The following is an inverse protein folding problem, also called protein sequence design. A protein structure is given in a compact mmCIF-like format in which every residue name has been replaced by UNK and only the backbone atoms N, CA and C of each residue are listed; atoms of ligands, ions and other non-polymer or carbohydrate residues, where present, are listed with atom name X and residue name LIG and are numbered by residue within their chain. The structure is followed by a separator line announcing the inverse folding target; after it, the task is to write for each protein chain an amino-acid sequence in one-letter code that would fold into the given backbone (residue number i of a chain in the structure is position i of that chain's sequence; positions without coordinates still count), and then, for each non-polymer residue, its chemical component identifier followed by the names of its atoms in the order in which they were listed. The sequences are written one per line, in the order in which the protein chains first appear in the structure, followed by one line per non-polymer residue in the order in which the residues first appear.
data_IF_648361179278
#
_entry.id   IF_648361179278
#
_cell.length_a   1.000
_cell.length_b   1.000
_cell.length_c   1.000
_cell.angle_alpha   90.00
_cell.angle_beta   90.00
_cell.angle_gamma   90.00
#
_symmetry.space_group_name_H-M   'P 1'
#
loop_
_entity.id
_entity.type
_entity.pdbx_description
1 polymer ?
#
# COMPACT_ATOMS: atom_id res chain seq x y z
N UNK A 1 42.40 16.27 89.14
CA UNK A 1 40.90 15.84 88.84
C UNK A 1 40.71 16.22 87.16
N UNK A 2 41.10 14.86 86.79
CA UNK A 2 41.47 14.92 85.49
C UNK A 2 40.36 15.67 84.34
N UNK A 3 40.38 16.29 83.10
CA UNK A 3 40.24 16.52 82.21
C UNK A 3 39.87 15.91 81.18
N UNK A 4 38.20 15.70 80.89
CA UNK A 4 38.23 14.99 79.32
C UNK A 4 38.39 15.07 78.23
N UNK A 5 39.52 14.78 77.39
CA UNK A 5 39.82 14.82 76.33
C UNK A 5 38.20 14.75 75.09
N UNK A 6 38.20 15.74 74.38
CA UNK A 6 36.90 16.04 73.08
C UNK A 6 37.71 15.40 71.94
N UNK A 7 37.83 14.18 71.25
CA UNK A 7 38.46 14.27 69.92
C UNK A 7 37.66 13.48 68.86
N UNK A 8 38.08 14.98 68.34
CA UNK A 8 37.47 15.29 66.82
C UNK A 8 36.23 14.18 65.88
N UNK A 9 35.53 15.00 65.40
CA UNK A 9 33.98 14.51 64.48
C UNK A 9 34.50 15.11 63.11
N UNK A 10 35.77 15.51 62.86
CA UNK A 10 36.04 15.83 61.37
C UNK A 10 36.91 15.08 60.47
N UNK A 11 36.72 13.86 60.44
CA UNK A 11 37.46 13.22 59.78
C UNK A 11 36.57 12.76 58.52
N UNK A 12 35.11 12.26 59.20
CA UNK A 12 34.46 10.84 58.67
C UNK A 12 33.33 11.99 57.21
N UNK A 13 32.87 13.15 57.64
CA UNK A 13 32.31 14.16 56.76
C UNK A 13 33.18 14.43 55.00
N UNK A 14 34.38 14.69 55.17
CA UNK A 14 35.15 15.08 54.04
C UNK A 14 35.74 13.46 52.98
N UNK A 15 35.62 12.71 53.90
CA UNK A 15 35.23 11.24 52.61
C UNK A 15 34.66 10.83 51.97
N UNK A 16 33.26 11.23 52.58
CA UNK A 16 31.92 10.70 52.50
C UNK A 16 31.38 11.59 51.18
N UNK A 17 31.79 13.58 51.29
CA UNK A 17 31.34 14.17 49.76
C UNK A 17 32.21 13.75 49.00
N UNK A 18 33.64 13.54 49.07
CA UNK A 18 34.52 13.01 47.91
C UNK A 18 33.75 11.60 47.23
N UNK A 19 33.23 10.68 47.88
CA UNK A 19 32.27 9.80 47.17
C UNK A 19 31.21 9.91 46.41
N UNK A 20 30.90 10.55 46.78
CA UNK A 20 28.87 11.50 46.45
C UNK A 20 29.74 11.90 45.29
N UNK A 21 30.93 12.98 45.13
CA UNK A 21 31.05 13.58 43.85
C UNK A 21 31.46 12.52 42.63
N UNK A 22 31.92 11.86 42.60
CA UNK A 22 32.37 10.98 41.82
C UNK A 22 31.66 10.19 41.41
N UNK A 23 30.57 10.04 42.19
CA UNK A 23 29.35 8.89 42.03
C UNK A 23 28.47 9.84 40.95
N UNK A 24 28.28 11.19 41.30
CA UNK A 24 27.63 12.03 40.44
C UNK A 24 27.88 12.16 38.90
N UNK A 25 29.48 12.30 39.21
CA UNK A 25 29.98 12.41 38.27
C UNK A 25 30.04 10.92 37.01
N UNK A 26 30.43 10.16 37.71
CA UNK A 26 30.00 9.00 36.77
C UNK A 26 28.39 8.72 36.14
N UNK A 27 27.63 8.78 37.30
CA UNK A 27 26.47 8.68 36.87
C UNK A 27 26.03 10.16 35.70
N UNK A 28 26.39 11.52 35.78
CA UNK A 28 26.44 11.99 34.88
C UNK A 28 27.08 12.27 33.40
N UNK A 29 28.34 11.35 33.41
CA UNK A 29 28.72 10.84 32.33
C UNK A 29 28.03 9.72 31.59
N UNK A 30 27.39 8.58 32.36
CA UNK A 30 26.81 7.86 31.70
C UNK A 30 24.95 8.44 30.79
N UNK A 31 24.53 9.64 31.77
CA UNK A 31 23.29 9.73 31.07
C UNK A 31 24.41 11.06 30.19
N UNK A 32 25.25 11.86 30.07
CA UNK A 32 26.05 12.24 28.85
C UNK A 32 26.44 11.26 27.17
N UNK A 33 26.89 10.18 27.99
CA UNK A 33 27.50 9.52 26.92
C UNK A 33 26.26 8.08 27.25
N UNK A 34 25.20 8.11 27.00
CA UNK A 34 24.31 7.64 26.38
C UNK A 34 24.14 7.73 24.96
N UNK A 35 24.67 7.44 23.67
CA UNK A 35 24.80 7.52 22.47
C UNK A 35 23.52 7.53 22.45
N UNK A 36 23.13 8.24 21.39
CA UNK A 36 21.57 8.57 20.67
C UNK A 36 21.51 7.06 19.89
N UNK A 37 21.69 6.17 20.57
CA UNK A 37 21.03 4.93 19.40
C UNK A 37 19.40 4.51 19.37
N UNK A 38 19.28 5.78 18.67
CA UNK A 38 17.91 5.68 17.54
C UNK A 38 17.92 5.97 16.49
N UNK A 39 19.26 5.60 15.55
CA UNK A 39 19.26 5.45 14.70
C UNK A 39 17.96 4.78 14.16
N UNK A 40 16.77 5.21 14.04
CA UNK A 40 15.69 4.42 13.55
C UNK A 40 16.31 4.39 12.03
N UNK A 41 17.06 3.20 11.42
CA UNK A 41 17.25 3.64 10.51
C UNK A 41 15.75 3.11 9.54
N UNK A 42 15.37 4.43 9.18
CA UNK A 42 13.95 4.56 8.45
C UNK A 42 14.65 4.18 7.21
N UNK A 43 14.32 3.29 6.64
CA UNK A 43 15.02 2.52 4.99
C UNK A 43 13.56 2.86 4.61
N UNK A 44 13.33 4.12 4.14
CA UNK A 44 12.26 4.65 3.62
C UNK A 44 12.69 4.98 2.37
N UNK A 45 13.30 3.93 1.10
CA UNK A 45 13.33 4.09 -0.34
C UNK A 45 12.32 4.61 -0.42
N UNK A 46 11.88 5.68 -1.32
CA UNK A 46 10.96 6.51 -1.66
C UNK A 46 10.79 5.53 -2.95
N UNK A 47 9.83 5.09 -3.52
CA UNK A 47 9.46 4.39 -4.84
C UNK A 47 8.79 5.88 -6.13
N UNK A 48 7.95 6.65 -5.44
CA UNK A 48 7.56 7.76 -5.96
C UNK A 48 6.97 8.81 -5.10
N UNK A 49 6.29 9.78 -6.06
CA UNK A 49 5.42 10.50 -5.02
C UNK A 49 4.52 11.46 -5.80
N UNK A 50 3.29 11.46 -5.63
CA UNK A 50 2.06 12.25 -6.55
C UNK A 50 1.70 13.08 -5.58
N UNK A 51 1.66 14.30 -6.09
CA UNK A 51 1.34 15.34 -5.59
C UNK A 51 1.53 15.87 -4.56
N UNK A 52 3.05 15.66 -3.64
CA UNK A 52 3.70 15.24 -2.63
C UNK A 52 3.47 14.44 -1.55
N UNK A 53 2.37 13.59 -1.74
CA UNK A 53 2.48 12.29 -1.69
C UNK A 53 3.01 10.97 -1.75
N UNK A 54 3.93 10.55 -0.21
CA UNK A 54 5.35 9.39 -0.84
C UNK A 54 4.26 8.15 -1.18
N UNK A 55 5.17 7.93 -2.14
CA UNK A 55 5.09 6.11 -2.68
C UNK A 55 6.19 5.26 -1.77
N UNK A 56 6.41 4.82 -0.40
CA UNK A 56 7.21 4.19 -0.21
C UNK A 56 7.49 3.12 -1.13
N UNK A 57 8.88 2.35 -1.08
CA UNK A 57 9.15 1.28 -1.84
C UNK A 57 8.40 0.37 -1.38
N UNK A 58 8.37 -0.20 -0.10
CA UNK A 58 7.56 -1.38 0.55
C UNK A 58 6.50 -1.68 0.27
N UNK A 59 5.54 -0.60 -0.55
CA UNK A 59 4.11 -0.46 -1.01
C UNK A 59 4.02 -1.72 -2.36
N UNK A 60 5.44 -1.38 -3.02
CA UNK A 60 5.77 -2.30 -4.22
C UNK A 60 5.99 -3.40 -3.93
N UNK A 61 6.92 -3.74 -2.96
CA UNK A 61 7.31 -5.22 -2.36
C UNK A 61 5.77 -6.10 -1.79
N UNK A 62 5.04 -5.62 -1.36
CA UNK A 62 3.59 -5.79 -0.57
C UNK A 62 2.97 -6.58 -1.55
N UNK A 63 2.86 -5.67 -2.43
CA UNK A 63 1.95 -5.91 -4.32
C UNK A 63 2.27 -7.21 -4.63
N UNK A 64 3.57 -7.44 -4.54
CA UNK A 64 4.18 -8.82 -5.30
C UNK A 64 4.33 -10.09 -3.87
N UNK A 65 4.41 -9.40 -3.02
CA UNK A 65 4.60 -10.78 -2.00
C UNK A 65 3.33 -11.20 -1.64
N UNK A 66 2.19 -10.60 -2.30
CA UNK A 66 0.77 -10.93 -1.98
C UNK A 66 0.06 -11.91 -3.75
N UNK A 67 1.28 -11.66 -4.24
CA UNK A 67 0.74 -11.62 -5.69
C UNK A 67 -0.62 -11.03 -6.10
N UNK A 68 -0.52 -9.66 -6.11
CA UNK A 68 -2.11 -8.92 -6.40
C UNK A 68 -1.46 -8.35 -7.49
N UNK A 69 -0.77 -7.97 -8.02
CA UNK A 69 0.07 -7.44 -9.38
C UNK A 69 0.85 -8.36 -9.86
N UNK A 70 1.08 -8.49 -10.76
CA UNK A 70 2.25 -8.80 -11.87
C UNK A 70 3.12 -7.82 -12.53
N UNK A 71 4.46 -8.11 -12.93
CA UNK A 71 5.63 -7.40 -13.35
C UNK A 71 6.67 -7.17 -12.87
N UNK A 72 7.52 -6.02 -13.26
CA UNK A 72 8.67 -5.18 -12.92
C UNK A 72 8.27 -4.46 -11.76
N UNK A 73 9.35 -3.79 -11.03
CA UNK A 73 8.96 -2.65 -9.85
C UNK A 73 8.16 -1.55 -10.67
N UNK A 74 8.77 -1.14 -11.65
CA UNK A 74 8.20 0.25 -12.01
C UNK A 74 6.31 -0.22 -12.38
N UNK A 75 6.55 -1.22 -13.54
CA UNK A 75 4.98 -1.42 -13.33
C UNK A 75 3.82 -1.80 -12.10
N UNK A 76 4.44 -2.06 -11.17
CA UNK A 76 3.45 -2.13 -10.01
C UNK A 76 3.28 -1.06 -9.33
N UNK A 77 4.75 -0.31 -9.57
CA UNK A 77 4.64 1.28 -8.79
C UNK A 77 3.28 1.77 -9.98
N UNK A 78 3.46 1.99 -11.06
CA UNK A 78 2.74 2.86 -12.18
C UNK A 78 1.33 2.21 -12.07
N UNK A 79 0.72 1.07 -11.43
CA UNK A 79 -0.92 0.91 -10.86
C UNK A 79 -1.20 1.16 -9.22
N UNK A 80 0.44 1.07 -8.66
CA UNK A 80 -0.24 2.19 -7.44
C UNK A 80 -0.49 3.18 -7.50
N UNK A 81 0.34 3.85 -8.31
CA UNK A 81 0.39 5.19 -9.24
C UNK A 81 -1.57 5.46 -9.42
N UNK A 82 -1.55 4.72 -10.66
CA UNK A 82 -3.02 4.80 -11.37
C UNK A 82 -4.08 4.20 -10.62
N UNK A 83 -3.56 3.34 -9.21
CA UNK A 83 -4.61 3.76 -8.52
C UNK A 83 -5.20 5.07 -7.69
N UNK A 84 -4.02 5.33 -6.97
CA UNK A 84 -4.10 6.38 -6.14
C UNK A 84 -4.75 7.33 -6.86
N UNK A 85 -4.12 7.84 -8.10
CA UNK A 85 -5.16 9.08 -8.80
C UNK A 85 -6.49 8.34 -9.01
N UNK A 86 -7.04 7.40 -9.53
CA UNK A 86 -8.12 7.05 -9.58
C UNK A 86 -9.07 6.83 -8.00
N UNK A 87 -8.38 6.55 -6.74
CA UNK A 87 -9.20 6.87 -5.66
C UNK A 87 -9.53 8.39 -5.35
N UNK A 88 -8.46 9.35 -6.04
CA UNK A 88 -8.83 10.66 -5.25
C UNK A 88 -9.84 10.95 -6.13
N UNK A 89 -9.92 10.22 -7.72
CA UNK A 89 -11.15 10.62 -8.38
C UNK A 89 -12.52 10.46 -7.69
N UNK A 90 -13.02 9.28 -7.48
CA UNK A 90 -13.48 8.44 -6.34
C UNK A 90 -13.75 8.93 -5.30
N UNK A 91 -13.30 9.78 -4.53
CA UNK A 91 -13.86 10.40 -3.37
C UNK A 91 -14.25 11.71 -3.56
N UNK A 92 -14.00 12.77 -4.92
CA UNK A 92 -14.48 13.50 -5.37
C UNK A 92 -16.30 13.42 -5.68
N UNK A 93 -16.66 12.48 -5.82
CA UNK A 93 -17.83 11.28 -6.30
C UNK A 93 -18.56 11.08 -5.27
N UNK A 94 -17.65 10.62 -3.89
CA UNK A 94 -18.21 10.11 -3.07
C UNK A 94 -18.49 8.93 -2.97
N UNK A 95 -17.54 8.06 -4.06
CA UNK A 95 -17.85 6.74 -3.88
C UNK A 95 -17.36 6.07 -3.20
N UNK A 96 -18.00 5.46 -2.54
CA UNK A 96 -17.64 4.33 -1.21
C UNK A 96 -18.17 3.05 -1.46
N UNK A 97 -17.53 1.69 -0.32
CA UNK A 97 -17.88 0.36 -0.15
C UNK A 97 -19.62 0.19 0.30
N UNK A 98 -20.23 -0.60 -0.11
CA UNK A 98 -21.09 -1.12 0.26
C UNK A 98 -21.26 -1.82 1.74
N UNK A 99 -22.40 -2.26 2.22
CA UNK A 99 -22.30 -3.42 2.94
C UNK A 99 -22.42 -5.11 2.48
N UNK A 100 -22.93 -5.12 1.00
CA UNK A 100 -21.96 -6.22 0.15
C UNK A 100 -20.51 -6.06 -0.22
N UNK A 101 -20.08 -5.08 -0.23
CA UNK A 101 -18.62 -4.88 -0.68
C UNK A 101 -17.59 -5.35 0.49
N UNK A 102 -18.52 -5.10 1.87
CA UNK A 102 -17.64 -5.35 3.06
C UNK A 102 -17.44 -6.91 3.42
N UNK A 103 -18.73 -7.33 3.06
CA UNK A 103 -18.58 -8.76 2.88
C UNK A 103 -17.66 -9.73 1.77
N UNK A 104 -17.31 -9.15 0.51
CA UNK A 104 -16.73 -9.06 -0.23
C UNK A 104 -15.23 -9.28 0.17
N UNK A 105 -15.12 -7.88 0.90
CA UNK A 105 -13.39 -7.52 1.46
C UNK A 105 -12.95 -8.73 2.31
N UNK A 106 -13.82 -8.99 2.83
CA UNK A 106 -13.79 -10.19 4.35
C UNK A 106 -13.59 -11.61 3.73
N UNK A 107 -14.15 -11.80 2.78
CA UNK A 107 -14.06 -13.15 1.87
C UNK A 107 -12.48 -13.31 0.86
N UNK A 108 -12.44 -11.92 0.35
CA UNK A 108 -10.93 -11.93 -0.35
C UNK A 108 -9.95 -11.93 0.40
N UNK A 109 -10.02 -11.05 1.82
CA UNK A 109 -8.53 -11.60 2.64
C UNK A 109 -8.65 -12.87 2.89
N UNK A 110 -9.79 -14.06 3.11
CA UNK A 110 -9.51 -14.86 3.58
C UNK A 110 -9.16 -15.97 2.57
N UNK A 111 -9.33 -15.91 1.31
CA UNK A 111 -9.42 -16.50 -0.05
C UNK A 111 -7.39 -16.27 -0.11
N UNK A 112 -7.25 -14.86 0.39
CA UNK A 112 -5.42 -14.53 0.50
C UNK A 112 -4.74 -15.97 1.65
N UNK A 113 -5.31 -15.79 2.76
CA UNK A 113 -4.95 -16.12 3.93
C UNK A 113 -4.52 -18.00 3.60
N UNK A 114 -5.85 -18.25 2.89
CA UNK A 114 -5.63 -19.62 2.67
C UNK A 114 -4.91 -19.96 1.50
N UNK A 115 -4.81 -19.49 0.20
CA UNK A 115 -3.92 -19.36 -0.49
C UNK A 115 -2.40 -19.71 -0.48
N UNK A 116 -1.77 -18.56 0.41
CA UNK A 116 -0.76 -18.34 1.00
C UNK A 116 -0.35 -19.25 1.76
N UNK A 117 -1.54 -19.89 2.42
CA UNK A 117 -1.41 -20.34 4.08
C UNK A 117 -1.31 -19.66 5.13
N UNK A 118 -1.68 -19.97 6.30
CA UNK A 118 -1.56 -18.92 7.64
C UNK A 118 -0.19 -18.68 7.99
N UNK A 119 0.55 -19.61 8.23
CA UNK A 119 2.02 -19.10 8.36
C UNK A 119 2.61 -18.13 7.51
N UNK A 120 2.75 -18.63 6.15
CA UNK A 120 3.45 -17.65 5.56
C UNK A 120 2.48 -16.26 5.20
N UNK A 121 1.31 -16.42 5.40
CA UNK A 121 0.96 -14.95 5.51
C UNK A 121 1.15 -14.14 6.88
N UNK A 122 1.10 -14.65 8.18
CA UNK A 122 1.76 -13.99 8.86
C UNK A 122 2.97 -13.61 9.12
N UNK A 123 3.88 -14.28 8.51
CA UNK A 123 5.12 -14.11 8.33
C UNK A 123 5.23 -12.76 7.24
N UNK A 124 4.88 -12.46 6.04
CA UNK A 124 4.86 -11.77 5.32
C UNK A 124 4.18 -10.09 6.60
N UNK A 125 3.05 -10.58 6.85
CA UNK A 125 2.61 -9.05 7.81
C UNK A 125 3.41 -9.00 9.02
N UNK A 126 4.87 -9.83 9.31
CA UNK A 126 5.82 -9.41 10.31
C UNK A 126 6.57 -8.60 9.51
N UNK A 127 6.94 -9.23 8.24
CA UNK A 127 8.38 -8.64 7.36
C UNK A 127 8.12 -7.24 7.04
N UNK A 128 6.38 -6.85 6.84
CA UNK A 128 6.33 -5.71 6.48
C UNK A 128 6.40 -4.86 7.00
N UNK A 129 6.15 -4.97 8.61
CA UNK A 129 5.80 -4.86 9.62
C UNK A 129 4.01 -3.96 9.58
N UNK A 130 3.16 -4.67 8.81
CA UNK A 130 1.69 -4.90 8.45
C UNK A 130 1.03 -5.19 9.32
N UNK A 131 -0.21 -4.17 9.41
CA UNK A 131 -1.70 -4.92 10.62
C UNK A 131 -2.53 -5.64 9.21
N UNK A 132 -3.17 -6.81 9.46
CA UNK A 132 -4.53 -7.31 8.94
C UNK A 132 -5.31 -6.36 8.06
N UNK A 133 -5.05 -4.97 9.34
CA UNK A 133 -6.37 -4.25 8.97
C UNK A 133 -5.74 -3.51 8.06
N UNK A 134 -4.45 -3.29 7.70
CA UNK A 134 -3.66 -2.72 6.37
C UNK A 134 -3.84 -3.27 4.97
N UNK A 135 -4.07 -4.53 5.08
CA UNK A 135 -4.49 -5.59 3.98
C UNK A 135 -6.09 -5.35 3.46
N UNK A 136 -6.91 -4.95 4.74
CA UNK A 136 -7.83 -5.02 4.52
C UNK A 136 -8.23 -3.40 3.71
N UNK A 137 -7.77 -2.47 4.41
CA UNK A 137 -7.97 -1.23 3.65
C UNK A 137 -7.31 -1.09 2.04
N UNK A 138 -5.52 -2.22 1.45
CA UNK A 138 -5.86 -2.28 0.17
C UNK A 138 -6.73 -2.81 -0.58
N UNK A 139 -7.73 -3.90 0.08
CA UNK A 139 -8.89 -4.91 -0.73
C UNK A 139 -10.14 -3.70 -0.50
N UNK A 140 -9.96 -2.87 0.41
CA UNK A 140 -11.01 -1.92 0.35
C UNK A 140 -10.96 -0.98 -1.14
N UNK A 141 -9.95 0.06 -0.35
CA UNK A 141 -9.18 0.75 -2.52
C UNK A 141 -9.64 0.01 -3.36
N UNK A 142 -9.06 -1.06 -4.07
CA UNK A 142 -9.16 -2.03 -5.17
C UNK A 142 -10.97 -2.00 -5.09
N UNK A 143 -11.42 -1.91 -4.27
CA UNK A 143 -13.09 -2.42 -4.74
C UNK A 143 -13.70 -0.80 -4.97
N UNK A 144 -13.22 0.15 -4.39
CA UNK A 144 -14.13 1.78 -4.68
C UNK A 144 -13.46 1.80 -5.85
N UNK A 145 -11.80 1.95 -6.24
CA UNK A 145 -11.70 1.95 -7.64
C UNK A 145 -12.40 1.06 -9.10
N UNK A 146 -13.10 -0.41 -8.68
CA UNK A 146 -13.44 -0.78 -9.70
C UNK A 146 -14.78 -0.27 -9.66
N UNK A 147 -15.30 -0.21 -8.17
CA UNK A 147 -16.72 0.77 -8.26
C UNK A 147 -16.70 1.94 -9.21
N UNK A 148 -15.64 2.59 -8.87
CA UNK A 148 -15.57 3.60 -9.84
C UNK A 148 -15.37 3.94 -11.44
N UNK A 149 -14.99 3.01 -11.64
CA UNK A 149 -15.00 2.43 -13.46
C UNK A 149 -16.19 2.00 -13.25
N UNK A 150 -16.44 1.39 -13.07
CA UNK A 150 -17.94 0.93 -13.15
C UNK A 150 -18.76 1.95 -13.81
N UNK A 151 -19.02 3.38 -12.65
CA UNK A 151 -19.43 4.52 -13.15
C UNK A 151 -19.19 5.17 -13.82
N UNK A 152 -18.23 5.46 -14.04
CA UNK A 152 -17.36 6.38 -14.93
C UNK A 152 -16.66 6.16 -16.03
N UNK A 153 -16.72 5.14 -16.63
CA UNK A 153 -16.18 4.26 -17.72
C UNK A 153 -17.21 3.65 -17.71
N UNK A 154 -17.58 2.35 -17.69
CA UNK A 154 -18.13 0.91 -18.02
C UNK A 154 -19.94 1.83 -18.00
N UNK A 155 -20.16 1.90 -17.43
CA UNK A 155 -21.58 2.80 -17.72
C UNK A 155 -21.75 3.37 -19.24
N UNK A 156 -20.90 4.08 -19.85
CA UNK A 156 -20.49 4.69 -20.86
C UNK A 156 -20.14 3.93 -21.99
N UNK A 157 -20.07 2.31 -21.80
CA UNK A 157 -19.51 1.39 -22.54
C UNK A 157 -20.60 0.71 -23.58
N UNK A 158 -21.19 1.26 -24.75
CA UNK A 158 -22.52 0.26 -25.44
C UNK A 158 -21.64 -0.48 -26.46
N UNK A 159 -21.94 -1.21 -26.67
CA UNK A 159 -21.70 -2.37 -27.33
C UNK A 159 -22.74 -3.01 -28.74
N UNK A 160 -23.18 -2.26 -30.20
CA UNK A 160 -24.03 -2.12 -30.63
C UNK A 160 -24.00 -3.95 -31.20
N UNK A 161 -24.95 -4.29 -31.93
CA UNK A 161 -24.97 -5.50 -32.48
C UNK A 161 -24.85 -5.32 -34.10
N UNK A 162 -24.10 -4.49 -34.69
CA UNK A 162 -23.71 -4.22 -35.76
C UNK A 162 -22.11 -3.89 -35.44
N UNK A 163 -21.83 -3.54 -34.37
CA UNK A 163 -20.43 -3.93 -34.00
C UNK A 163 -20.08 -5.27 -33.39
N UNK A 164 -20.84 -6.33 -33.08
CA UNK A 164 -20.33 -7.81 -32.73
C UNK A 164 -20.64 -8.24 -34.62
N UNK A 165 -21.55 -7.73 -35.15
CA UNK A 165 -21.53 -8.61 -36.60
C UNK A 165 -19.92 -8.15 -37.68
N UNK A 166 -20.14 -6.80 -37.43
CA UNK A 166 -18.33 -6.29 -37.99
C UNK A 166 -17.39 -7.53 -37.46
N UNK A 167 -17.32 -7.41 -36.24
CA UNK A 167 -16.29 -7.94 -35.29
C UNK A 167 -16.13 -9.74 -35.32
N UNK A 168 -17.00 -10.36 -35.39
CA UNK A 168 -17.55 -11.55 -35.91
C UNK A 168 -17.17 -11.62 -37.40
N UNK A 169 -16.98 -11.02 -38.42
CA UNK A 169 -17.08 -10.75 -40.20
C UNK A 169 -15.41 -10.87 -39.97
N UNK A 170 -14.92 -9.69 -39.93
CA UNK A 170 -13.46 -9.56 -39.63
C UNK A 170 -12.71 -10.42 -38.80
N UNK A 171 -13.46 -11.02 -37.83
CA UNK A 171 -12.22 -12.67 -37.15
C UNK A 171 -12.89 -13.73 -37.63
N UNK A 172 -13.59 -13.99 -38.91
CA UNK A 172 -14.36 -15.21 -39.30
C UNK A 172 -13.62 -16.40 -38.97
N UNK A 173 -12.36 -16.02 -39.80
CA UNK A 173 -11.25 -17.67 -39.42
C UNK A 173 -11.13 -18.29 -37.58
N UNK A 174 -10.99 -17.02 -36.60
CA UNK A 174 -11.00 -17.54 -35.36
C UNK A 174 -12.12 -18.40 -35.12
N UNK A 175 -13.59 -18.02 -35.26
CA UNK A 175 -14.68 -18.77 -35.28
C UNK A 175 -15.16 -20.24 -36.00
N UNK A 176 -14.49 -20.91 -37.29
CA UNK A 176 -14.61 -21.91 -37.37
C UNK A 176 -16.61 -22.12 -37.96
N UNK A 177 -16.90 -23.05 -37.88
CA UNK A 177 -17.94 -23.38 -38.18
C UNK A 177 -19.38 -22.43 -36.93
N UNK A 178 -19.07 -22.06 -36.41
CA UNK A 178 -19.33 -21.54 -35.81
C UNK A 178 -20.49 -20.07 -35.79
N UNK A 179 -21.47 -20.31 -35.75
CA UNK A 179 -22.83 -19.21 -36.38
C UNK A 179 -22.54 -17.88 -35.21
N UNK A 180 -23.05 -17.13 -35.87
CA UNK A 180 -22.62 -15.25 -34.89
C UNK A 180 -23.41 -15.71 -33.44
N UNK A 181 -24.60 -16.14 -33.60
CA UNK A 181 -25.44 -16.05 -32.53
C UNK A 181 -25.17 -16.81 -31.21
N UNK A 182 -24.03 -18.17 -31.62
CA UNK A 182 -23.56 -19.16 -30.18
C UNK A 182 -22.25 -18.08 -29.83
N UNK A 183 -21.69 -17.18 -30.47
CA UNK A 183 -20.19 -16.64 -30.08
C UNK A 183 -20.82 -14.89 -29.89
N UNK A 184 -22.11 -14.31 -30.20
CA UNK A 184 -22.35 -13.21 -30.01
C UNK A 184 -22.14 -12.56 -28.27
N UNK A 185 -22.38 -12.68 -27.22
CA UNK A 185 -21.89 -12.56 -25.83
C UNK A 185 -20.41 -12.65 -26.10
N UNK A 186 -19.88 -13.81 -26.07
CA UNK A 186 -18.45 -13.88 -26.38
C UNK A 186 -17.84 -12.59 -26.74
N UNK A 187 -17.86 -12.33 -28.09
CA UNK A 187 -17.60 -10.73 -29.07
C UNK A 187 -18.28 -9.64 -28.11
N UNK A 188 -19.01 -9.78 -27.50
CA UNK A 188 -19.73 -8.51 -27.00
C UNK A 188 -18.98 -8.64 -25.70
N UNK A 189 -18.55 -9.40 -24.66
CA UNK A 189 -17.83 -8.90 -23.48
C UNK A 189 -15.97 -8.71 -24.16
N UNK A 190 -15.72 -8.88 -25.33
CA UNK A 190 -14.28 -8.84 -25.74
C UNK A 190 -14.35 -7.39 -26.10
N UNK A 191 -15.42 -7.15 -26.95
CA UNK A 191 -15.69 -5.62 -27.75
C UNK A 191 -15.76 -4.65 -26.07
N UNK A 192 -16.59 -4.73 -25.60
CA UNK A 192 -17.05 -4.16 -23.76
C UNK A 192 -15.58 -3.93 -23.73
N UNK A 193 -14.40 -5.51 -23.24
CA UNK A 193 -13.68 -4.62 -22.41
C UNK A 193 -12.35 -3.97 -22.97
N UNK A 194 -12.20 -4.17 -24.52
CA UNK A 194 -11.44 -3.58 -25.25
C UNK A 194 -11.32 -1.83 -25.11
N UNK A 195 -13.44 -2.06 -25.31
CA UNK A 195 -13.52 -0.41 -25.28
C UNK A 195 -12.99 0.37 -23.88
N UNK A 196 -13.77 -0.42 -22.54
CA UNK A 196 -13.54 0.06 -21.49
C UNK A 196 -12.09 0.32 -20.97
N UNK A 197 -11.21 -0.24 -21.33
CA UNK A 197 -9.57 -0.48 -21.17
C UNK A 197 -9.28 0.73 -21.94
N UNK A 198 -9.70 1.05 -23.34
CA UNK A 198 -9.19 2.15 -23.77
C UNK A 198 -9.57 3.25 -23.21
N UNK A 199 -11.11 3.30 -22.61
CA UNK A 199 -11.45 4.69 -21.58
C UNK A 199 -10.72 4.70 -20.86
N UNK A 200 -10.20 4.08 -20.24
CA UNK A 200 -9.70 3.82 -19.10
C UNK A 200 -8.62 4.64 -19.08
N UNK A 201 -7.55 4.12 -19.77
CA UNK A 201 -6.36 4.66 -20.23
C UNK A 201 -6.64 5.89 -20.84
N UNK A 202 -7.15 6.36 -21.65
CA UNK A 202 -7.24 7.72 -22.10
C UNK A 202 -7.62 8.41 -20.57
N UNK A 203 -8.51 8.02 -19.85
CA UNK A 203 -8.66 9.08 -18.67
C UNK A 203 -7.84 8.89 -17.71
N UNK A 204 -6.29 8.07 -17.48
CA UNK A 204 -5.45 8.05 -16.92
C UNK A 204 -4.71 8.75 -17.07
N UNK A 205 -4.38 8.83 -18.47
CA UNK A 205 -3.70 9.64 -19.28
C UNK A 205 -3.60 11.10 -18.66
N UNK A 206 -4.91 11.19 -18.29
CA UNK A 206 -5.48 12.86 -18.25
C UNK A 206 -5.19 13.17 -17.09
N UNK A 207 -5.82 11.93 -16.21
CA UNK A 207 -5.25 12.33 -14.76
C UNK A 207 -3.34 12.23 -14.42
N UNK A 208 -2.45 11.50 -15.02
CA UNK A 208 -1.14 11.45 -15.09
C UNK A 208 -0.44 13.10 -15.57
N UNK A 209 -1.10 13.73 -16.42
CA UNK A 209 -0.68 14.68 -16.86
C UNK A 209 -0.85 16.02 -15.80
N UNK A 210 -2.12 16.02 -15.03
CA UNK A 210 -3.19 16.86 -14.31
C UNK A 210 -2.25 16.68 -12.93
N UNK A 211 -1.19 15.33 -12.78
CA UNK A 211 -0.62 15.53 -11.18
C UNK A 211 0.65 15.54 -11.01
N UNK A 212 0.97 15.88 -10.39
CA UNK A 212 2.80 16.00 -10.34
C UNK A 212 3.04 14.82 -9.74
N UNK A 213 4.16 13.92 -10.75
CA UNK A 213 4.89 12.61 -10.50
C UNK A 213 6.01 12.51 -10.42
N UNK A 214 6.67 12.13 -9.30
CA UNK A 214 7.99 11.69 -9.55
C UNK A 214 8.80 10.21 -9.14
N UNK A 215 9.76 9.63 -10.05
CA UNK A 215 9.35 8.01 -10.42
C UNK A 215 10.99 8.24 -9.59
N UNK A 216 11.44 7.39 -8.43
CA UNK A 216 12.68 7.27 -8.05
C UNK A 216 13.39 5.66 -7.94
N UNK A 217 12.34 4.93 -8.88
CA UNK A 217 13.36 3.89 -8.95
C UNK A 217 14.02 3.69 -9.79
#
# INVERSE_FOLDING_TARGET
MYYVDCFSDSFYNALMFSRFRLAICIALCIILFYPAILYAVVFNNIAGVIDGEIIPYWSVLIEKAFNLTGGSDKEVLQKIIDRRLLLKEAEKFKITETSQDNKNIQKVLQDIKESSGEDKFNRLLQEYELKETDLLNLIKNRIIVERFIDFRINFFVVVSDDAIKAYYNDHRDEYGDKVLDDVSEQIKAILFKTESNRRLEDYLDQLRRNAKISINL
#
